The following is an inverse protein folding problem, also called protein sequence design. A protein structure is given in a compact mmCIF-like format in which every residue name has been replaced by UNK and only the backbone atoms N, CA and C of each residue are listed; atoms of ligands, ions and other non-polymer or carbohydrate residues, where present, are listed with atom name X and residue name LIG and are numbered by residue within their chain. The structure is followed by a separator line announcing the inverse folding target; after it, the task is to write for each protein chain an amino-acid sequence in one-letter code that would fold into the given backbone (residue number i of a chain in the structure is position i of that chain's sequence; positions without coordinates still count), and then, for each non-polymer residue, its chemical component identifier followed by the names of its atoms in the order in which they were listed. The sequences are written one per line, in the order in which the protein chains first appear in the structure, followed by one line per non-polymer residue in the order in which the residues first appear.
data_IF_863278417557
#
_entry.id   IF_863278417557
#
_cell.length_a   1.000
_cell.length_b   1.000
_cell.length_c   1.000
_cell.angle_alpha   90.00
_cell.angle_beta   90.00
_cell.angle_gamma   90.00
#
_symmetry.space_group_name_H-M   'P 1'
#
loop_
_entity.id
_entity.type
_entity.pdbx_description
1 polymer ?
#
# COMPACT_ATOMS: atom_id res chain seq x y z
N UNK A 1 14.86 -12.03 -29.57
CA UNK A 1 14.68 -11.66 -28.68
C UNK A 1 14.36 -11.71 -27.22
N UNK A 2 14.73 -12.05 -26.28
CA UNK A 2 14.31 -12.64 -24.91
C UNK A 2 14.27 -11.41 -24.28
N UNK A 3 12.47 -10.58 -23.82
CA UNK A 3 12.35 -9.46 -23.73
C UNK A 3 13.07 -9.03 -21.85
N UNK A 4 13.37 -8.10 -21.68
CA UNK A 4 13.92 -8.25 -19.99
C UNK A 4 12.58 -7.12 -19.39
N UNK A 5 11.81 -8.32 -18.39
CA UNK A 5 10.85 -8.17 -17.79
C UNK A 5 10.67 -7.70 -16.14
N UNK A 6 9.56 -7.25 -15.63
CA UNK A 6 9.56 -7.12 -13.98
C UNK A 6 8.13 -7.59 -13.79
N UNK A 7 7.93 -8.03 -12.58
CA UNK A 7 6.34 -8.37 -12.19
C UNK A 7 6.26 -7.93 -10.96
N UNK A 8 4.89 -7.08 -10.79
CA UNK A 8 4.82 -6.72 -9.94
C UNK A 8 4.42 -7.40 -8.92
N UNK A 9 4.34 -7.17 -7.27
CA UNK A 9 3.78 -8.08 -6.56
C UNK A 9 3.21 -7.27 -4.93
N UNK A 10 2.18 -8.18 -4.56
CA UNK A 10 1.93 -7.21 -2.98
C UNK A 10 1.79 -8.39 -1.99
N UNK A 11 1.01 -8.24 -0.90
CA UNK A 11 0.45 -9.58 0.09
C UNK A 11 0.66 -8.62 1.02
N UNK A 12 0.45 -9.37 1.94
CA UNK A 12 0.19 -9.38 3.51
C UNK A 12 0.93 -10.61 4.13
N UNK A 13 1.74 -10.28 5.24
CA UNK A 13 2.55 -11.47 6.01
C UNK A 13 2.13 -12.19 6.50
N UNK A 14 2.77 -13.08 7.12
CA UNK A 14 2.01 -13.62 8.38
C UNK A 14 1.19 -13.12 9.46
N UNK A 15 0.57 -13.46 10.85
CA UNK A 15 0.90 -13.09 11.69
C UNK A 15 1.45 -13.66 12.90
N UNK A 16 2.57 -12.77 12.85
CA UNK A 16 3.52 -12.92 14.36
C UNK A 16 3.17 -12.20 14.98
N UNK A 17 3.45 -12.13 16.59
CA UNK A 17 3.03 -11.85 17.72
C UNK A 17 1.92 -10.61 17.78
N UNK A 18 0.70 -11.15 16.80
CA UNK A 18 -0.76 -10.45 16.56
C UNK A 18 -0.45 -9.43 15.85
N UNK A 19 0.28 -9.08 14.69
CA UNK A 19 -0.16 -8.27 14.14
C UNK A 19 0.56 -9.04 12.39
N UNK A 20 0.46 -7.95 11.61
CA UNK A 20 0.42 -8.30 10.33
C UNK A 20 1.62 -7.19 9.57
N UNK A 21 2.43 -7.15 8.58
CA UNK A 21 2.64 -6.41 7.82
C UNK A 21 2.10 -6.37 6.33
N UNK A 22 2.22 -5.08 5.73
CA UNK A 22 1.57 -5.06 4.48
C UNK A 22 2.63 -4.96 3.19
N UNK A 23 3.14 -5.54 2.05
CA UNK A 23 3.73 -4.99 0.99
C UNK A 23 3.52 -5.05 -0.16
N UNK A 24 4.53 -4.11 -1.14
CA UNK A 24 4.02 -4.60 -2.63
C UNK A 24 5.58 -3.86 -2.57
N UNK A 25 5.72 -4.25 -4.63
CA UNK A 25 6.84 -3.66 -5.27
C UNK A 25 6.73 -4.43 -6.29
N UNK A 26 8.40 -3.98 -7.31
CA UNK A 26 8.37 -4.45 -8.42
C UNK A 26 9.60 -5.97 -8.53
N UNK A 27 9.64 -6.59 -9.18
CA UNK A 27 10.86 -7.68 -9.00
C UNK A 27 12.28 -6.96 -9.91
N UNK A 28 13.27 -7.41 -9.68
CA UNK A 28 14.47 -6.79 -10.18
C UNK A 28 13.91 -6.90 -11.64
N UNK A 29 14.82 -6.37 -12.57
CA UNK A 29 14.47 -6.74 -14.30
C UNK A 29 15.36 -8.24 -14.38
N UNK A 30 14.71 -9.11 -14.71
CA UNK A 30 15.49 -10.41 -15.80
C UNK A 30 14.84 -10.54 -17.09
N UNK A 31 15.81 -11.74 -17.53
CA UNK A 31 15.56 -11.72 -18.86
C UNK A 31 14.65 -13.20 -19.00
N UNK A 32 13.69 -13.10 -20.14
CA UNK A 32 12.76 -13.96 -20.47
C UNK A 32 13.05 -15.35 -20.77
N UNK A 33 13.76 -16.15 -20.00
CA UNK A 33 14.47 -17.32 -20.21
C UNK A 33 13.44 -18.47 -20.31
N UNK A 34 13.57 -19.68 -20.23
CA UNK A 34 12.52 -20.68 -19.68
C UNK A 34 13.03 -21.42 -18.50
N UNK A 35 12.59 -21.36 -17.58
CA UNK A 35 12.96 -21.26 -16.02
C UNK A 35 13.46 -20.72 -15.19
N UNK A 36 13.51 -19.08 -15.64
CA UNK A 36 14.13 -17.69 -15.13
C UNK A 36 13.24 -17.35 -13.90
N UNK A 37 14.28 -16.51 -12.98
CA UNK A 37 13.63 -16.44 -11.70
C UNK A 37 14.09 -14.66 -11.53
N UNK A 38 13.20 -13.64 -10.46
CA UNK A 38 13.55 -12.40 -10.38
C UNK A 38 14.12 -12.49 -8.79
N UNK A 39 14.53 -11.63 -8.34
CA UNK A 39 14.80 -10.56 -6.96
C UNK A 39 13.80 -9.81 -6.88
N UNK A 40 13.22 -10.45 -5.16
CA UNK A 40 11.97 -9.06 -4.65
C UNK A 40 12.62 -8.90 -3.53
N UNK A 41 13.06 -7.34 -3.25
CA UNK A 41 13.22 -6.71 -2.01
C UNK A 41 12.69 -5.72 -1.59
N UNK A 42 12.63 -5.47 -0.29
CA UNK A 42 12.14 -4.21 -0.24
C UNK A 42 12.20 -3.63 1.39
N UNK A 43 10.82 -2.94 1.59
CA UNK A 43 10.42 -3.25 3.41
C UNK A 43 9.40 -3.07 3.33
N UNK A 44 8.39 -3.37 4.61
CA UNK A 44 7.09 -3.66 4.88
C UNK A 44 6.33 -2.63 5.80
N UNK A 45 5.29 -2.29 5.17
CA UNK A 45 4.74 -1.17 6.21
C UNK A 45 4.90 -1.21 7.55
N UNK A 46 5.24 0.20 7.90
CA UNK A 46 5.37 0.32 9.49
C UNK A 46 3.97 0.06 10.17
N UNK A 47 4.15 -1.41 10.85
CA UNK A 47 3.02 -1.11 11.82
C UNK A 47 3.71 -1.88 13.37
N UNK A 48 2.53 -1.53 14.29
CA UNK A 48 3.07 -1.98 15.67
C UNK A 48 4.65 -1.63 16.32
N UNK A 49 4.30 -0.11 15.48
CA UNK A 49 5.68 0.56 15.69
C UNK A 49 7.03 0.03 15.16
N UNK A 50 6.92 -0.93 14.16
CA UNK A 50 8.14 -1.12 13.19
C UNK A 50 7.55 -2.07 11.87
N UNK A 51 9.23 -2.24 11.05
CA UNK A 51 8.63 -2.89 9.98
C UNK A 51 10.16 -3.40 9.61
N UNK A 52 9.56 -4.59 8.87
CA UNK A 52 11.03 -5.00 8.23
C UNK A 52 10.97 -5.25 7.04
N UNK A 53 12.58 -5.17 6.47
CA UNK A 53 12.85 -5.70 5.22
C UNK A 53 13.29 -7.29 4.99
N UNK A 54 13.53 -7.48 3.58
CA UNK A 54 13.14 -8.37 2.85
C UNK A 54 13.96 -8.35 1.57
N UNK A 55 14.53 -9.57 1.31
CA UNK A 55 15.26 -10.17 -0.13
C UNK A 55 14.76 -11.82 -0.18
N UNK A 56 14.34 -11.72 -1.29
CA UNK A 56 14.06 -13.04 -1.88
C UNK A 56 14.40 -13.33 -3.24
N UNK A 57 14.31 -14.56 -3.64
CA UNK A 57 14.60 -15.22 -5.02
C UNK A 57 12.86 -15.97 -5.38
N UNK A 58 12.30 -15.06 -6.08
CA UNK A 58 11.52 -16.25 -6.56
C UNK A 58 11.52 -17.58 -7.51
N UNK A 59 10.72 -18.35 -7.34
CA UNK A 59 10.77 -19.55 -7.73
C UNK A 59 10.42 -19.62 -9.57
N UNK A 60 10.51 -20.22 -10.00
CA UNK A 60 10.62 -20.28 -11.79
C UNK A 60 9.66 -20.36 -12.29
N UNK A 61 9.33 -19.66 -13.46
CA UNK A 61 8.49 -19.15 -14.20
C UNK A 61 7.34 -19.85 -14.41
N UNK A 62 5.89 -19.78 -13.64
CA UNK A 62 4.79 -21.15 -14.14
C UNK A 62 3.72 -19.85 -15.41
N UNK A 63 3.65 -20.80 -16.35
CA UNK A 63 2.98 -19.84 -17.33
C UNK A 63 1.92 -20.34 -17.59
N UNK A 64 0.54 -18.99 -17.80
CA UNK A 64 -1.03 -19.25 -17.23
C UNK A 64 -1.28 -18.28 -18.59
N UNK A 65 -2.68 -17.87 -18.15
CA UNK A 65 -2.99 -17.09 -19.99
C UNK A 65 -3.18 -15.83 -19.56
N UNK A 66 -2.09 -15.30 -20.54
CA UNK A 66 -1.94 -13.91 -20.59
C UNK A 66 -0.25 -13.30 -20.31
N UNK A 67 0.28 -14.40 -19.44
CA UNK A 67 2.15 -14.50 -19.54
C UNK A 67 2.61 -15.26 -18.46
N UNK A 68 3.12 -14.70 -17.97
CA UNK A 68 3.69 -15.92 -16.68
C UNK A 68 3.50 -15.27 -15.42
N UNK A 69 3.88 -16.24 -14.11
CA UNK A 69 3.74 -15.87 -12.49
C UNK A 69 4.72 -16.25 -12.34
N UNK A 70 5.48 -15.86 -11.00
CA UNK A 70 6.67 -16.78 -10.33
C UNK A 70 6.24 -16.70 -8.64
N UNK A 71 6.01 -17.80 -8.61
CA UNK A 71 5.65 -17.85 -6.71
C UNK A 71 6.85 -17.54 -5.63
N UNK A 72 6.77 -17.09 -4.21
CA UNK A 72 7.97 -16.75 -3.38
C UNK A 72 7.16 -17.16 -2.19
N UNK A 73 8.45 -17.98 -1.34
CA UNK A 73 8.51 -18.16 0.09
C UNK A 73 9.52 -17.24 0.72
N UNK A 74 9.24 -16.94 1.49
CA UNK A 74 10.98 -16.67 2.54
C UNK A 74 10.62 -15.75 3.97
N UNK A 75 11.68 -15.13 4.28
CA UNK A 75 11.61 -14.38 5.65
C UNK A 75 12.09 -13.03 5.68
N UNK A 76 11.35 -12.33 6.32
CA UNK A 76 11.90 -11.31 6.42
C UNK A 76 13.18 -10.97 7.61
N UNK A 77 13.64 -9.83 7.58
CA UNK A 77 14.72 -9.45 8.40
C UNK A 77 13.75 -9.94 9.71
N UNK A 78 15.10 -10.20 10.84
CA UNK A 78 14.89 -9.92 12.34
C UNK A 78 14.81 -9.19 12.55
N UNK A 79 14.13 -8.14 13.57
CA UNK A 79 14.15 -6.80 14.56
C UNK A 79 13.90 -7.51 15.50
N UNK A 80 14.32 -7.59 17.19
CA UNK A 80 13.75 -7.42 17.99
C UNK A 80 13.49 -8.79 18.43
N UNK A 81 14.52 -10.18 17.74
CA UNK A 81 13.89 -11.37 17.45
C UNK A 81 12.73 -12.33 17.04
N UNK A 82 12.09 -10.91 15.69
CA UNK A 82 10.63 -11.07 15.02
C UNK A 82 10.85 -11.23 13.84
N UNK A 83 10.34 -11.95 13.29
CA UNK A 83 10.62 -12.19 11.87
C UNK A 83 9.12 -12.71 11.05
N UNK A 84 9.17 -12.47 9.93
CA UNK A 84 7.36 -12.84 9.27
C UNK A 84 7.96 -13.47 8.07
N UNK A 85 6.97 -14.04 7.89
CA UNK A 85 6.83 -15.12 6.30
C UNK A 85 6.02 -14.19 5.77
N UNK A 86 6.99 -13.86 4.29
CA UNK A 86 6.13 -13.71 3.30
C UNK A 86 5.86 -15.31 2.37
N UNK A 87 4.62 -14.86 1.09
CA UNK A 87 4.34 -16.08 1.39
C UNK A 87 3.61 -15.45 -0.30
N UNK A 88 2.90 -15.96 -1.20
CA UNK A 88 2.80 -15.30 -2.75
C UNK A 88 3.06 -15.44 -4.50
N UNK A 89 2.43 -15.12 -4.71
CA UNK A 89 2.88 -14.88 -6.36
C UNK A 89 2.90 -13.60 -7.01
N UNK A 90 3.51 -13.34 -7.90
CA UNK A 90 3.72 -12.18 -8.79
C UNK A 90 2.68 -11.86 -9.64
N UNK A 91 2.31 -10.80 -9.86
CA UNK A 91 1.12 -10.52 -10.95
C UNK A 91 1.63 -10.85 -12.43
N UNK A 92 1.26 -11.20 -13.19
CA UNK A 92 1.10 -11.43 -14.65
C UNK A 92 2.11 -10.30 -15.24
N UNK A 93 2.92 -10.27 -16.40
CA UNK A 93 3.93 -9.99 -17.01
C UNK A 93 3.05 -8.23 -17.40
N UNK A 94 3.84 -7.29 -17.14
CA UNK A 94 2.85 -6.19 -17.67
C UNK A 94 2.06 -5.35 -16.69
N UNK A 95 1.68 -6.25 -15.76
CA UNK A 95 0.75 -6.12 -14.21
C UNK A 95 0.93 -4.18 -14.19
N UNK A 96 0.17 -3.65 -14.03
CA UNK A 96 0.62 -2.32 -13.68
C UNK A 96 -1.12 -2.02 -12.17
N UNK A 97 -0.72 -1.74 -11.62
CA UNK A 97 -1.92 -1.89 -10.03
C UNK A 97 -2.49 -0.28 -10.72
N UNK A 98 -3.64 -0.31 -10.92
CA UNK A 98 -4.23 1.02 -11.13
C UNK A 98 -4.58 1.71 -9.67
N UNK A 99 -4.77 2.93 -9.91
CA UNK A 99 -4.54 4.27 -8.82
C UNK A 99 -6.12 3.67 -7.77
N UNK A 100 -6.19 3.86 -6.53
CA UNK A 100 -7.25 3.97 -5.84
C UNK A 100 -7.31 5.39 -6.29
N UNK A 101 -9.28 5.22 -6.17
CA UNK A 101 -9.92 6.79 -6.41
C UNK A 101 -10.63 7.06 -5.14
N UNK A 102 -11.45 5.92 -4.54
CA UNK A 102 -12.33 6.01 -3.59
C UNK A 102 -12.77 5.12 -2.63
N UNK A 103 -12.62 5.28 -1.35
CA UNK A 103 -13.23 4.67 -0.13
C UNK A 103 -14.97 4.62 0.28
N UNK A 104 -15.34 3.07 0.29
CA UNK A 104 -16.15 3.71 0.81
C UNK A 104 -16.42 4.07 2.21
N UNK A 105 -17.82 3.98 2.93
CA UNK A 105 -18.07 4.17 4.36
C UNK A 105 -17.96 2.84 4.96
N UNK A 106 -17.97 1.70 4.90
CA UNK A 106 -17.63 0.41 4.81
C UNK A 106 -15.91 0.13 5.59
N UNK A 107 -15.56 0.76 4.45
CA UNK A 107 -14.10 -0.08 4.34
C UNK A 107 -13.74 1.36 5.50
N UNK A 108 -13.91 2.87 5.37
CA UNK A 108 -13.54 3.57 5.98
C UNK A 108 -13.48 3.21 7.91
N UNK A 109 -14.38 2.94 8.34
CA UNK A 109 -15.08 2.25 9.11
C UNK A 109 -14.11 1.25 9.76
N UNK A 110 -14.11 0.08 8.97
CA UNK A 110 -12.98 -1.09 9.38
C UNK A 110 -11.67 -0.12 9.54
N UNK A 111 -10.93 0.32 8.44
CA UNK A 111 -10.14 1.06 8.62
C UNK A 111 -9.40 1.92 9.96
N UNK A 112 -10.51 2.78 10.20
CA UNK A 112 -10.48 3.11 11.76
C UNK A 112 -10.30 2.79 12.67
N UNK A 113 -11.32 1.54 12.67
CA UNK A 113 -11.53 0.20 14.02
C UNK A 113 -10.25 -0.50 14.07
N UNK A 114 -9.23 -0.54 12.69
CA UNK A 114 -8.27 -1.46 12.81
C UNK A 114 -6.76 -0.34 13.07
N UNK A 115 -6.90 1.35 13.15
CA UNK A 115 -6.03 2.35 13.51
C UNK A 115 -6.51 2.46 15.21
N UNK A 116 -7.45 1.68 15.61
CA UNK A 116 -7.72 1.86 17.24
C UNK A 116 -9.05 2.83 17.50
N UNK A 117 -9.84 3.61 16.03
CA UNK A 117 -10.43 4.78 16.59
C UNK A 117 -11.84 3.85 17.08
N UNK A 118 -12.18 4.19 18.79
CA UNK A 118 -13.28 3.98 18.79
C UNK A 118 -14.04 4.93 18.33
N UNK A 119 -15.01 4.59 17.21
CA UNK A 119 -16.32 5.19 16.42
C UNK A 119 -16.99 6.26 17.51
N UNK A 120 -17.59 5.46 18.93
CA UNK A 120 -18.70 5.82 19.45
C UNK A 120 -18.26 6.67 20.38
N UNK A 121 -16.32 6.88 20.94
CA UNK A 121 -15.89 7.94 21.39
C UNK A 121 -15.11 9.25 20.90
N UNK A 122 -15.29 9.25 19.37
CA UNK A 122 -14.41 9.91 18.42
C UNK A 122 -15.22 11.32 18.21
N UNK A 123 -14.05 12.53 18.12
CA UNK A 123 -14.61 13.60 18.60
C UNK A 123 -14.67 13.62 16.76
N UNK A 124 -14.52 13.04 15.75
CA UNK A 124 -14.68 13.44 14.37
C UNK A 124 -15.58 11.73 14.05
N UNK A 125 -16.65 11.83 12.88
CA UNK A 125 -17.69 10.99 12.10
C UNK A 125 -16.44 9.64 11.34
N UNK A 126 -17.46 9.09 10.62
CA UNK A 126 -16.91 7.79 9.87
C UNK A 126 -16.18 8.41 8.31
N UNK A 127 -17.64 9.74 8.50
CA UNK A 127 -17.56 10.69 6.73
C UNK A 127 -16.80 11.20 6.67
N UNK A 128 -15.96 12.06 8.01
CA UNK A 128 -14.52 12.99 7.86
C UNK A 128 -13.49 11.74 7.28
N UNK A 129 -13.13 11.14 8.46
CA UNK A 129 -12.00 9.91 8.06
C UNK A 129 -12.54 9.60 6.78
N UNK A 130 -13.58 9.29 6.37
CA UNK A 130 -13.71 8.62 4.65
C UNK A 130 -12.86 9.72 3.72
N UNK A 131 -13.44 11.29 4.12
CA UNK A 131 -13.48 11.82 3.49
C UNK A 131 -11.57 12.47 3.22
N UNK A 132 -11.17 11.63 4.53
CA UNK A 132 -9.77 12.27 5.03
C UNK A 132 -8.68 11.25 4.09
N UNK A 133 -9.40 9.71 3.96
CA UNK A 133 -8.53 9.05 3.24
C UNK A 133 -8.74 8.96 1.76
N UNK A 134 -9.66 9.37 1.35
CA UNK A 134 -10.03 9.83 -0.14
C UNK A 134 -9.11 10.99 -0.79
N UNK A 135 -8.65 12.37 0.01
CA UNK A 135 -7.77 13.35 0.01
C UNK A 135 -6.50 12.27 -0.18
N UNK A 136 -6.24 11.39 1.24
CA UNK A 136 -4.77 11.10 1.06
C UNK A 136 -4.56 9.81 0.21
N UNK A 137 -5.13 9.28 -0.70
CA UNK A 137 -5.27 8.69 -1.88
C UNK A 137 -3.77 9.98 -3.04
N UNK A 138 -4.17 11.23 -3.03
CA UNK A 138 -3.49 11.52 -3.29
C UNK A 138 -1.24 11.63 -3.42
N UNK A 139 -1.02 10.86 -1.85
CA UNK A 139 -0.35 10.24 -1.49
C UNK A 139 0.56 8.79 -2.03
N UNK A 140 -0.63 8.20 -2.71
CA UNK A 140 -0.81 6.83 -3.82
C UNK A 140 -0.53 6.60 -4.60
N UNK A 141 -0.83 5.94 -5.11
CA UNK A 141 -0.23 5.66 -6.59
C UNK A 141 -0.88 6.73 -8.45
N UNK A 142 -1.82 8.21 -7.67
CA UNK A 142 -2.11 8.66 -8.71
C UNK A 142 -0.94 9.35 -9.14
N UNK A 143 -0.20 9.56 -8.56
CA UNK A 143 1.44 10.01 -9.40
C UNK A 143 2.39 9.10 -8.95
N UNK A 144 3.50 8.70 -9.44
CA UNK A 144 4.71 7.57 -9.48
C UNK A 144 5.50 8.26 -8.68
N UNK A 145 5.17 10.14 -8.62
CA UNK A 145 6.74 10.61 -8.22
C UNK A 145 6.61 10.91 -6.56
N UNK A 146 5.46 10.83 -6.62
CA UNK A 146 4.85 11.41 -5.00
C UNK A 146 4.41 10.28 -4.34
N UNK A 147 4.40 8.89 -4.67
CA UNK A 147 3.77 7.81 -4.36
C UNK A 147 4.33 7.63 -3.04
N UNK A 148 3.92 7.33 -1.70
CA UNK A 148 4.33 7.43 -0.83
C UNK A 148 3.33 5.60 0.30
N UNK A 149 2.46 5.71 -0.16
CA UNK A 149 1.22 4.81 0.74
C UNK A 149 1.53 3.73 -0.57
N UNK A 150 1.56 3.59 -1.97
CA UNK A 150 1.04 2.44 -2.74
C UNK A 150 -0.61 2.30 -2.56
N UNK A 151 -1.44 3.31 -2.27
CA UNK A 151 -2.61 3.19 -1.87
C UNK A 151 -3.01 2.13 -0.76
N UNK A 152 -2.08 2.04 0.17
CA UNK A 152 -2.22 0.72 1.05
C UNK A 152 -3.15 1.64 2.31
N UNK A 153 -4.56 0.89 2.49
CA UNK A 153 -5.42 1.41 3.28
C UNK A 153 -4.99 1.87 4.20
N UNK A 154 -4.12 1.22 5.56
CA UNK A 154 -3.43 1.10 7.28
C UNK A 154 -2.63 2.27 6.71
N UNK A 155 -1.73 2.91 5.83
CA UNK A 155 -0.91 3.42 5.52
C UNK A 155 -1.75 4.96 5.20
N UNK A 156 -2.62 4.83 3.98
CA UNK A 156 -3.31 6.10 3.56
C UNK A 156 -4.15 6.58 4.85
N UNK A 157 -4.79 5.71 5.73
CA UNK A 157 -5.44 6.07 6.68
C UNK A 157 -4.88 6.62 8.33
N UNK A 158 -3.55 6.16 8.57
CA UNK A 158 -2.46 6.68 9.64
C UNK A 158 -2.17 8.04 9.43
N UNK A 159 -1.75 8.51 7.99
CA UNK A 159 -1.96 9.79 7.09
C UNK A 159 -3.45 10.93 7.56
N UNK A 160 -4.52 10.21 7.21
CA UNK A 160 -5.54 10.78 7.46
C UNK A 160 -5.90 11.20 9.12
N UNK A 161 -5.82 10.07 10.17
CA UNK A 161 -6.44 10.15 11.50
C UNK A 161 -5.29 11.08 11.79
N UNK A 162 -3.80 10.99 11.54
CA UNK A 162 -2.63 12.06 12.31
C UNK A 162 -3.35 13.65 12.03
N UNK A 163 -3.87 13.94 10.88
CA UNK A 163 -4.63 15.05 10.70
C UNK A 163 -5.93 15.53 11.53
N UNK A 164 -6.95 14.32 11.42
CA UNK A 164 -7.75 14.78 12.34
C UNK A 164 -7.61 14.37 14.06
N UNK A 165 -6.62 13.92 14.26
CA UNK A 165 -6.60 14.42 15.67
C UNK A 165 -5.34 15.81 16.18
N UNK A 166 -4.90 16.20 15.02
CA UNK A 166 -4.98 18.10 15.29
C UNK A 166 -6.14 18.89 15.08
N UNK A 167 -6.72 18.46 14.45
CA UNK A 167 -8.34 19.18 14.18
C UNK A 167 -9.15 18.41 14.34
N UNK A 168 -10.58 17.73 14.65
CA UNK A 168 -11.39 16.93 14.04
C UNK A 168 -12.11 17.37 12.78
N UNK A 169 -12.51 19.02 12.44
CA UNK A 169 -12.97 18.60 10.94
C UNK A 169 -12.04 19.45 10.00
N UNK A 170 -10.89 18.71 10.37
CA UNK A 170 -9.84 19.25 9.31
C UNK A 170 -9.96 18.65 8.35
N UNK A 171 -10.68 17.95 7.07
CA UNK A 171 -11.39 17.29 6.00
C UNK A 171 -12.02 18.31 5.52
N UNK A 172 -12.82 19.01 6.26
CA UNK A 172 -13.99 20.02 6.15
C UNK A 172 -13.26 21.39 5.71
N UNK A 173 -12.20 21.64 6.90
CA UNK A 173 -11.20 23.27 6.38
C UNK A 173 -10.18 23.29 5.25
N UNK A 174 -9.73 21.68 4.48
CA UNK A 174 -8.98 21.52 3.92
C UNK A 174 -9.84 21.61 2.11
N UNK A 175 -11.00 21.51 2.08
CA UNK A 175 -12.17 21.20 0.91
C UNK A 175 -12.21 22.93 0.93
N UNK A 176 -12.79 23.55 2.15
CA UNK A 176 -12.75 25.38 1.21
C UNK A 176 -11.26 25.68 1.01
N UNK A 177 -10.03 25.30 1.41
CA UNK A 177 -8.67 25.72 1.15
C UNK A 177 -8.69 25.30 0.15
N UNK A 178 -8.85 24.24 -0.49
CA UNK A 178 -8.73 23.68 -2.03
C UNK A 178 -9.36 24.27 -2.67
N UNK A 179 -10.53 24.55 -2.66
CA UNK A 179 -11.56 25.07 -3.68
C UNK A 179 -11.27 26.44 -4.06
N UNK A 180 -10.93 27.35 -2.89
CA UNK A 180 -10.18 28.78 -3.12
C UNK A 180 -9.28 28.83 -3.88
N UNK A 181 -8.09 27.87 -3.35
CA UNK A 181 -6.91 27.94 -4.37
C UNK A 181 -7.20 27.65 -5.76
N UNK A 182 -8.31 26.15 -5.84
CA UNK A 182 -8.13 25.63 -7.39
C UNK A 182 -9.21 27.09 -8.26
N UNK A 183 -9.55 27.75 -7.36
CA UNK A 183 -10.66 29.30 -8.07
C UNK A 183 -9.65 30.19 -8.43
N UNK A 184 -8.77 30.15 -7.55
CA UNK A 184 -8.21 31.32 -7.14
C UNK A 184 -6.69 31.20 -9.04
N UNK A 185 -6.26 30.11 -9.04
CA UNK A 185 -5.08 29.32 -9.94
C UNK A 185 -5.96 29.24 -11.55
N UNK A 186 -6.92 29.47 -11.42
CA UNK A 186 -8.09 29.33 -12.59
C UNK A 186 -8.29 30.34 -13.44
N UNK A 187 -8.14 31.22 -12.62
CA UNK A 187 -8.10 32.69 -12.62
C UNK A 187 -6.89 33.70 -13.60
N UNK A 188 -5.67 32.58 -13.37
CA UNK A 188 -4.81 33.20 -13.09
C UNK A 188 -3.72 32.42 -14.71
#
# INVERSE_FOLDING_TARGET
MNSVHRHYFQGVSDIAFYHTHRYSGYSSPSENYQSHVHEISGCTTKDDGHRHYYKLITGPNIEINGGHIHSYQGLTTSDMDQCHQLTGSTMVDHFKPKPRLKFTITEARLIGEQLGIDWSRSPFDVEQFRIGLEVELEHGRRDPKTNVTDDDPITTGKIALAHLNEFPDYYTRLTKLEKEAKSFWKKR
#
